data_IF_926108143165
#
_entry.id   IF_926108143165
#
_cell.length_a   1.000
_cell.length_b   1.000
_cell.length_c   1.000
_cell.angle_alpha   90.00
_cell.angle_beta   90.00
_cell.angle_gamma   90.00
#
_symmetry.space_group_name_H-M   'P 1'
#
loop_
_entity.id
_entity.type
_entity.pdbx_description
1 polymer ?
#
# COMPACT_ATOMS: atom_id res chain seq x y z
N UNK A 1 -17.65 -11.08 -39.35
CA UNK A 1 -16.23 -10.71 -39.20
C UNK A 1 -16.31 -10.07 -37.89
N UNK A 2 -16.86 -8.69 -37.53
CA UNK A 2 -17.15 -8.11 -36.36
C UNK A 2 -16.71 -9.02 -35.09
N UNK A 3 -17.71 -9.99 -34.75
CA UNK A 3 -18.32 -10.26 -33.48
C UNK A 3 -17.23 -11.61 -33.40
N UNK A 4 -16.10 -12.01 -34.35
CA UNK A 4 -14.87 -12.83 -34.55
C UNK A 4 -13.83 -12.11 -34.02
N UNK A 5 -13.53 -10.90 -33.41
CA UNK A 5 -12.58 -10.48 -33.22
C UNK A 5 -12.93 -9.08 -32.31
N UNK A 6 -13.96 -8.96 -31.71
CA UNK A 6 -14.68 -7.89 -30.86
C UNK A 6 -13.82 -8.07 -29.70
N UNK A 7 -12.88 -9.44 -29.14
CA UNK A 7 -12.67 -9.45 -27.91
C UNK A 7 -11.45 -9.65 -27.53
N UNK A 8 -10.86 -9.66 -28.93
CA UNK A 8 -9.24 -9.44 -29.03
C UNK A 8 -8.40 -8.97 -28.32
N UNK A 9 -7.56 -8.97 -27.44
CA UNK A 9 -6.98 -8.49 -26.52
C UNK A 9 -5.62 -7.84 -27.51
N UNK A 10 -5.00 -6.04 -26.80
CA UNK A 10 -3.67 -6.02 -26.80
C UNK A 10 -3.34 -6.05 -25.41
N UNK A 11 -2.28 -7.09 -25.67
CA UNK A 11 -1.61 -7.23 -24.25
C UNK A 11 -0.79 -6.10 -24.34
N UNK A 12 -0.04 -4.92 -24.43
CA UNK A 12 0.71 -4.46 -24.62
C UNK A 12 0.06 -2.80 -23.97
N UNK A 13 -1.54 -3.05 -24.16
CA UNK A 13 -2.14 -1.82 -23.37
C UNK A 13 -3.41 -2.52 -22.08
N UNK A 14 -3.48 -3.72 -22.37
CA UNK A 14 -4.55 -4.40 -21.57
C UNK A 14 -5.87 -3.64 -22.13
N UNK A 15 -6.20 -3.49 -23.12
CA UNK A 15 -7.15 -2.86 -23.80
C UNK A 15 -7.60 -4.24 -25.23
N UNK A 16 -9.06 -3.83 -25.49
CA UNK A 16 -9.69 -4.63 -26.99
C UNK A 16 -8.55 -4.14 -27.78
N UNK A 17 -8.45 -4.73 -28.76
CA UNK A 17 -7.57 -4.17 -30.14
C UNK A 17 -8.26 -3.19 -30.92
N UNK A 18 -9.87 -3.47 -30.95
CA UNK A 18 -10.14 -2.79 -31.51
C UNK A 18 -10.07 -1.44 -31.27
N UNK A 19 -10.58 -1.02 -30.22
CA UNK A 19 -10.13 0.43 -29.84
C UNK A 19 -9.26 1.00 -30.37
N UNK A 20 -7.68 0.63 -30.84
CA UNK A 20 -7.05 1.21 -31.70
C UNK A 20 -7.72 1.16 -33.00
N UNK A 21 -8.31 0.11 -33.66
CA UNK A 21 -8.87 -0.11 -35.41
C UNK A 21 -10.55 0.57 -35.55
N UNK A 22 -11.10 1.04 -34.69
CA UNK A 22 -12.48 1.79 -34.55
C UNK A 22 -12.04 3.06 -34.26
N UNK A 23 -11.14 3.89 -33.98
CA UNK A 23 -10.79 5.39 -33.72
C UNK A 23 -11.66 5.30 -32.09
N UNK A 24 -12.18 4.78 -31.64
CA UNK A 24 -13.42 5.21 -30.64
C UNK A 24 -13.05 3.65 -29.61
N UNK A 25 -13.45 3.73 -28.01
CA UNK A 25 -13.80 2.71 -27.38
C UNK A 25 -14.26 1.57 -27.90
N UNK A 26 -13.92 0.28 -27.60
CA UNK A 26 -14.13 -0.85 -28.16
C UNK A 26 -15.69 -1.67 -28.06
N UNK A 27 -16.08 -0.81 -26.78
CA UNK A 27 -17.81 -0.97 -26.50
C UNK A 27 -18.34 -0.13 -27.26
N UNK A 28 -18.22 0.92 -27.58
CA UNK A 28 -18.75 1.93 -28.68
C UNK A 28 -19.02 1.35 -30.35
N UNK A 29 -17.59 0.28 -30.44
CA UNK A 29 -17.32 0.17 -31.83
C UNK A 29 -18.79 -0.76 -32.68
N UNK A 30 -19.02 -0.28 -33.46
CA UNK A 30 -20.12 -1.42 -34.22
C UNK A 30 -18.91 -1.78 -35.56
N UNK A 31 -19.56 -2.68 -36.44
CA UNK A 31 -19.45 -3.07 -37.76
C UNK A 31 -18.98 -2.19 -38.61
N UNK A 32 -20.18 -1.88 -38.75
CA UNK A 32 -19.85 -0.39 -39.37
C UNK A 32 -18.88 0.35 -39.22
N UNK A 33 -18.90 1.54 -38.27
CA UNK A 33 -17.66 2.47 -37.45
C UNK A 33 -16.42 1.69 -37.89
N UNK A 34 -16.34 0.33 -37.28
CA UNK A 34 -14.80 -0.22 -37.58
C UNK A 34 -14.60 -0.06 -39.26
N UNK A 35 -15.15 -0.58 -40.04
CA UNK A 35 -14.99 -0.62 -41.65
C UNK A 35 -15.23 1.01 -42.12
N UNK A 36 -15.71 1.75 -41.59
CA UNK A 36 -16.08 3.24 -41.58
C UNK A 36 -14.79 3.56 -42.14
N UNK A 37 -14.19 3.45 -40.23
CA UNK A 37 -12.95 3.97 -39.68
C UNK A 37 -11.60 3.63 -40.48
N UNK A 38 -11.68 1.80 -41.18
CA UNK A 38 -10.13 1.05 -41.48
C UNK A 38 -10.42 2.20 -43.48
N UNK A 39 -11.79 2.58 -44.33
CA UNK A 39 -11.94 3.07 -45.02
C UNK A 39 -11.53 4.65 -45.17
N UNK A 40 -11.70 5.53 -44.23
CA UNK A 40 -11.33 6.63 -44.09
C UNK A 40 -9.99 7.58 -44.03
N UNK A 41 -9.41 8.00 -44.93
CA UNK A 41 -8.23 8.85 -45.02
C UNK A 41 -7.69 9.47 -43.60
N UNK A 42 -8.83 10.06 -43.36
CA UNK A 42 -8.74 10.42 -41.90
C UNK A 42 -7.60 9.77 -40.71
N UNK A 43 -7.61 8.91 -40.72
CA UNK A 43 -6.92 7.65 -39.81
C UNK A 43 -5.72 7.97 -39.80
N UNK A 44 -5.32 8.61 -41.15
CA UNK A 44 -3.50 9.00 -41.86
C UNK A 44 -3.52 7.35 -42.54
N UNK A 45 -3.42 6.13 -42.45
CA UNK A 45 -3.29 4.75 -42.75
C UNK A 45 -3.96 4.26 -44.12
N UNK A 46 -5.09 4.87 -44.33
CA UNK A 46 -5.69 4.66 -45.51
C UNK A 46 -5.82 5.50 -46.43
N UNK A 47 -4.94 5.25 -47.75
CA UNK A 47 -4.75 5.63 -49.03
C UNK A 47 -5.55 6.31 -49.59
N UNK A 48 -6.75 6.09 -49.76
CA UNK A 48 -7.99 6.82 -50.33
C UNK A 48 -9.41 6.00 -49.80
N UNK A 49 -10.47 7.04 -49.90
CA UNK A 49 -11.89 6.71 -48.86
C UNK A 49 -12.96 5.83 -49.82
N UNK A 50 -12.72 4.23 -48.65
CA UNK A 50 -13.38 3.74 -48.95
C UNK A 50 -14.86 3.41 -48.55
N UNK A 51 -16.05 4.19 -49.02
CA UNK A 51 -17.51 3.40 -48.43
C UNK A 51 -17.92 2.54 -48.40
N UNK A 52 -18.18 1.51 -47.33
CA UNK A 52 -18.90 0.96 -47.21
C UNK A 52 -20.17 0.44 -46.75
N UNK A 53 -20.98 0.03 -47.65
CA UNK A 53 -22.10 -0.01 -47.91
C UNK A 53 -22.50 -1.59 -47.35
N UNK A 54 -23.16 -1.53 -45.89
CA UNK A 54 -23.23 -2.95 -45.38
C UNK A 54 -25.04 -3.16 -45.66
N UNK A 55 -25.31 -4.54 -46.55
CA UNK A 55 -26.38 -5.06 -46.25
C UNK A 55 -26.73 -6.47 -47.09
N UNK A 56 -27.77 -6.92 -47.12
CA UNK A 56 -27.74 -8.43 -47.31
C UNK A 56 -28.60 -8.59 -49.20
N UNK A 57 -28.81 -7.31 -49.21
CA UNK A 57 -29.79 -6.84 -50.50
C UNK A 57 -28.76 -6.35 -51.78
N UNK A 58 -29.28 -6.73 -52.84
CA UNK A 58 -28.54 -6.70 -54.12
C UNK A 58 -28.95 -5.24 -54.46
N UNK A 59 -28.25 -4.42 -54.77
CA UNK A 59 -28.11 -3.09 -55.14
C UNK A 59 -27.88 -2.51 -56.84
N UNK A 60 -29.46 -2.06 -57.23
CA UNK A 60 -29.19 -1.70 -58.55
C UNK A 60 -28.98 -0.25 -58.98
N UNK A 61 -27.88 -0.27 -59.40
CA UNK A 61 -27.35 1.18 -59.83
C UNK A 61 -27.14 1.20 -61.48
N UNK A 62 -28.35 2.03 -62.06
CA UNK A 62 -28.60 2.23 -63.02
C UNK A 62 -28.48 0.69 -64.07
N UNK A 63 -27.96 0.29 -64.86
CA UNK A 63 -27.96 -0.87 -65.11
C UNK A 63 -27.45 -2.31 -65.21
N UNK A 64 -26.37 -1.71 -64.12
CA UNK A 64 -25.37 -2.78 -63.38
C UNK A 64 -26.25 -3.06 -61.54
N UNK A 65 -26.67 -4.46 -61.30
CA UNK A 65 -27.10 -5.48 -60.33
C UNK A 65 -25.30 -5.80 -59.39
N UNK A 66 -25.24 -4.72 -58.27
CA UNK A 66 -23.97 -4.80 -57.60
C UNK A 66 -24.78 -6.37 -56.07
N UNK A 67 -23.81 -7.26 -56.07
CA UNK A 67 -24.83 -8.14 -55.05
C UNK A 67 -23.22 -8.21 -54.22
N UNK A 68 -23.80 -8.15 -53.05
CA UNK A 68 -22.77 -7.85 -52.06
C UNK A 68 -21.70 -9.23 -51.68
N UNK A 69 -20.60 -9.37 -50.80
CA UNK A 69 -19.97 -10.14 -51.11
C UNK A 69 -20.28 -10.56 -49.58
N UNK A 70 -20.47 -12.19 -49.71
CA UNK A 70 -21.21 -13.29 -48.59
C UNK A 70 -20.01 -14.32 -49.03
N UNK A 71 -18.64 -14.14 -48.53
CA UNK A 71 -18.32 -15.69 -47.74
C UNK A 71 -18.61 -15.71 -46.38
N UNK A 72 -18.20 -17.68 -46.32
CA UNK A 72 -17.92 -18.03 -44.97
C UNK A 72 -16.93 -17.35 -44.20
N UNK A 73 -17.41 -17.19 -42.66
CA UNK A 73 -16.31 -16.72 -41.80
C UNK A 73 -16.34 -17.56 -40.59
N UNK A 74 -15.23 -18.02 -40.10
CA UNK A 74 -15.12 -18.58 -39.00
C UNK A 74 -15.01 -17.78 -37.54
N UNK A 75 -15.54 -18.23 -37.07
CA UNK A 75 -15.91 -17.60 -35.76
C UNK A 75 -14.44 -18.24 -34.53
N UNK A 76 -14.32 -17.24 -33.63
CA UNK A 76 -13.60 -17.37 -33.12
C UNK A 76 -13.38 -18.83 -32.15
N UNK A 77 -14.30 -19.44 -32.02
CA UNK A 77 -14.89 -20.35 -31.36
C UNK A 77 -14.50 -21.81 -31.97
N UNK A 78 -14.45 -21.29 -33.24
CA UNK A 78 -13.83 -22.73 -34.47
C UNK A 78 -12.27 -22.94 -34.91
N UNK A 79 -12.33 -24.05 -35.05
CA UNK A 79 -11.10 -24.03 -35.48
C UNK A 79 -10.65 -23.86 -37.30
N UNK A 80 -9.71 -23.34 -37.64
CA UNK A 80 -9.40 -22.83 -38.97
C UNK A 80 -8.06 -23.51 -39.47
N UNK A 81 -8.12 -24.45 -40.67
CA UNK A 81 -7.01 -24.78 -41.28
C UNK A 81 -5.88 -25.11 -40.81
N UNK A 82 -6.14 -26.23 -39.73
CA UNK A 82 -5.62 -26.90 -38.30
C UNK A 82 -4.75 -25.79 -37.52
N UNK A 83 -5.13 -24.72 -37.13
CA UNK A 83 -4.76 -24.07 -36.01
C UNK A 83 -5.70 -24.56 -34.88
N UNK A 84 -5.51 -24.39 -34.05
CA UNK A 84 -6.46 -24.19 -32.80
C UNK A 84 -7.21 -23.14 -32.56
N UNK A 85 -8.50 -23.68 -31.69
CA UNK A 85 -9.38 -22.31 -31.47
C UNK A 85 -8.66 -21.15 -30.82
N UNK A 86 -9.46 -19.51 -31.19
CA UNK A 86 -9.07 -18.94 -30.05
C UNK A 86 -8.98 -18.87 -28.46
N UNK A 87 -8.22 -18.38 -27.92
CA UNK A 87 -8.16 -18.29 -26.51
C UNK A 87 -9.80 -17.71 -25.79
N UNK A 88 -9.94 -17.86 -24.63
CA UNK A 88 -10.72 -17.51 -23.69
C UNK A 88 -10.17 -15.82 -23.33
N UNK A 89 -9.38 -15.30 -23.73
CA UNK A 89 -8.80 -14.18 -23.23
C UNK A 89 -9.34 -13.37 -24.68
N UNK A 90 -8.98 -13.67 -26.22
CA UNK A 90 -9.39 -13.28 -27.13
C UNK A 90 -11.13 -13.30 -27.60
N UNK A 91 -11.33 -14.29 -26.87
CA UNK A 91 -12.89 -15.07 -27.57
C UNK A 91 -13.96 -15.39 -26.35
N UNK A 92 -14.83 -14.73 -26.24
CA UNK A 92 -15.96 -15.15 -24.98
C UNK A 92 -16.42 -16.20 -25.15
N UNK A 93 -16.65 -16.15 -26.62
CA UNK A 93 -17.16 -18.14 -26.93
C UNK A 93 -16.00 -18.94 -26.75
N UNK A 94 -14.95 -18.82 -26.43
CA UNK A 94 -14.35 -20.31 -26.09
C UNK A 94 -14.09 -20.29 -24.79
N UNK A 95 -14.90 -19.76 -23.90
CA UNK A 95 -14.67 -18.96 -22.33
C UNK A 95 -15.35 -20.46 -21.62
N UNK A 96 -14.65 -21.44 -20.89
CA UNK A 96 -15.49 -22.05 -19.93
C UNK A 96 -15.91 -21.28 -19.21
N UNK A 97 -16.85 -22.19 -18.31
CA UNK A 97 -18.28 -21.16 -17.03
C UNK A 97 -17.03 -21.99 -16.03
N UNK A 98 -16.58 -20.10 -15.37
CA UNK A 98 -15.48 -19.95 -14.55
C UNK A 98 -16.59 -20.85 -13.25
N UNK A 99 -15.50 -21.00 -12.32
CA UNK A 99 -15.59 -21.87 -11.25
C UNK A 99 -15.97 -20.73 -10.13
N UNK A 100 -16.75 -20.85 -9.30
CA UNK A 100 -16.94 -19.47 -8.32
C UNK A 100 -15.54 -19.37 -7.13
N UNK A 101 -15.22 -18.02 -7.16
CA UNK A 101 -14.23 -17.69 -6.71
C UNK A 101 -13.98 -18.50 -5.51
N UNK A 102 -12.64 -18.78 -4.98
CA UNK A 102 -12.58 -19.74 -3.43
C UNK A 102 -12.85 -19.06 -2.40
N UNK A 103 -13.82 -19.33 -0.99
CA UNK A 103 -13.99 -18.63 -0.01
C UNK A 103 -12.28 -17.85 0.40
N UNK A 104 -12.46 -16.78 1.09
CA UNK A 104 -11.30 -16.15 1.44
C UNK A 104 -10.45 -16.63 2.59
N UNK A 105 -9.80 -16.91 2.98
CA UNK A 105 -8.46 -17.84 4.08
C UNK A 105 -9.32 -17.14 5.09
N UNK A 106 -9.95 -18.48 5.85
CA UNK A 106 -10.77 -18.24 7.48
C UNK A 106 -9.70 -17.79 8.16
N UNK A 107 -10.29 -16.76 9.34
CA UNK A 107 -9.30 -16.61 9.78
C UNK A 107 -8.30 -17.60 11.13
N UNK A 108 -7.43 -17.43 11.86
CA UNK A 108 -7.23 -18.83 12.53
C UNK A 108 -7.73 -19.53 13.36
N UNK A 109 -8.13 -20.92 13.42
CA UNK A 109 -8.95 -21.66 13.93
C UNK A 109 -7.79 -22.79 14.71
N UNK A 110 -7.98 -23.06 16.09
CA UNK A 110 -7.34 -24.12 16.78
C UNK A 110 -8.55 -25.00 17.01
N UNK A 111 -8.53 -26.35 16.50
CA UNK A 111 -9.65 -27.24 16.88
C UNK A 111 -11.05 -26.56 17.06
N UNK A 112 -11.50 -25.72 15.35
CA UNK A 112 -12.40 -24.95 15.85
C UNK A 112 -12.94 -23.54 16.08
N UNK A 113 -11.92 -22.93 17.63
CA UNK A 113 -12.55 -21.93 17.84
C UNK A 113 -11.21 -20.72 16.93
N UNK A 114 -11.50 -19.76 17.44
CA UNK A 114 -10.24 -18.71 16.92
C UNK A 114 -9.28 -19.16 17.73
N UNK A 115 -7.87 -18.45 17.40
CA UNK A 115 -6.75 -18.47 17.95
C UNK A 115 -6.28 -17.62 18.95
N UNK A 116 -7.29 -16.43 18.96
CA UNK A 116 -7.50 -15.72 20.22
C UNK A 116 -8.38 -15.85 21.15
N UNK A 117 -9.41 -17.24 20.96
CA UNK A 117 -9.97 -17.21 22.49
C UNK A 117 -9.22 -18.66 22.78
N UNK A 118 -8.89 -19.08 22.11
CA UNK A 118 -8.02 -20.10 22.30
C UNK A 118 -6.56 -20.24 23.08
N UNK A 119 -5.72 -19.15 22.84
CA UNK A 119 -4.62 -18.73 23.67
C UNK A 119 -5.08 -17.98 24.78
N UNK A 120 -6.30 -17.06 24.95
CA UNK A 120 -6.56 -16.73 26.25
C UNK A 120 -6.98 -17.51 27.15
N UNK A 121 -7.85 -18.93 26.32
CA UNK A 121 -7.92 -19.96 27.64
C UNK A 121 -6.56 -20.78 28.40
N UNK A 122 -5.61 -20.81 27.40
CA UNK A 122 -4.72 -21.04 27.79
C UNK A 122 -3.62 -20.38 29.19
N UNK A 123 -3.85 -18.80 28.98
CA UNK A 123 -3.32 -18.24 29.60
C UNK A 123 -3.84 -18.00 30.91
N UNK A 124 -5.46 -18.05 31.15
CA UNK A 124 -6.33 -17.84 32.07
C UNK A 124 -6.23 -19.51 32.61
N UNK A 125 -5.84 -20.41 32.63
CA UNK A 125 -5.72 -21.98 32.41
C UNK A 125 -4.53 -22.02 33.71
N UNK A 126 -2.95 -21.20 33.00
CA UNK A 126 -1.86 -21.45 33.31
C UNK A 126 -2.01 -20.50 34.71
N UNK A 127 -2.74 -19.28 34.74
CA UNK A 127 -2.41 -18.31 35.86
C UNK A 127 -4.14 -19.00 36.86
N UNK A 128 -4.42 -19.82 36.78
CA UNK A 128 -5.81 -20.20 37.64
C UNK A 128 -4.89 -21.39 38.23
N UNK A 129 -4.24 -22.34 37.49
CA UNK A 129 -3.15 -23.45 38.23
C UNK A 129 -1.96 -22.26 39.32
N UNK A 130 -1.56 -21.67 38.72
CA UNK A 130 -0.55 -21.18 39.90
C UNK A 130 -1.00 -20.01 40.77
N UNK A 131 -2.53 -19.48 40.44
CA UNK A 131 -3.59 -19.15 41.89
C UNK A 131 -4.06 -20.33 42.81
N UNK A 132 -4.52 -21.52 42.55
CA UNK A 132 -4.85 -22.16 43.01
C UNK A 132 -3.53 -23.51 44.09
N UNK A 133 -2.51 -23.44 43.47
CA UNK A 133 -1.13 -23.42 43.71
C UNK A 133 -0.45 -22.79 44.95
N UNK A 134 -0.55 -21.77 44.70
CA UNK A 134 -0.36 -20.46 45.64
C UNK A 134 -1.19 -20.06 46.55
N UNK A 135 -2.87 -20.17 46.91
CA UNK A 135 -3.81 -20.53 47.36
C UNK A 135 -3.48 -22.06 48.39
N UNK A 136 -3.49 -23.32 47.82
CA UNK A 136 -3.01 -24.34 48.51
C UNK A 136 -1.70 -24.33 49.40
N UNK A 137 -0.65 -24.03 48.82
CA UNK A 137 0.52 -23.82 49.48
C UNK A 137 0.63 -22.71 50.32
N UNK A 138 -0.18 -21.60 50.68
CA UNK A 138 -0.08 -20.70 52.09
C UNK A 138 -1.48 -21.22 52.58
N UNK A 139 -2.31 -21.72 52.69
CA UNK A 139 -3.33 -22.59 53.70
C UNK A 139 -2.78 -23.91 54.23
N UNK A 140 -1.85 -24.58 53.32
CA UNK A 140 -0.92 -25.61 53.91
C UNK A 140 0.30 -25.07 54.57
N UNK A 141 1.00 -24.29 54.06
CA UNK A 141 2.27 -24.01 54.62
C UNK A 141 1.96 -23.17 56.03
N UNK A 142 0.97 -21.51 55.82
CA UNK A 142 0.81 -20.75 56.68
C UNK A 142 0.12 -21.27 57.61
N UNK A 143 -1.50 -21.90 57.15
CA UNK A 143 -2.56 -22.37 57.49
C UNK A 143 -2.30 -22.80 59.52
N UNK A 144 -1.57 -24.71 58.43
CA UNK A 144 -1.06 -25.36 59.42
C UNK A 144 0.07 -25.20 60.39
N UNK A 145 0.97 -23.90 59.93
CA UNK A 145 1.80 -23.69 60.88
C UNK A 145 1.43 -22.49 61.75
N UNK A 146 -0.24 -21.97 61.70
CA UNK A 146 -0.55 -21.20 62.93
C UNK A 146 -1.50 -22.27 63.71
N UNK A 147 -1.79 -22.94 63.41
CA UNK A 147 -3.35 -23.56 64.25
C UNK A 147 -2.41 -24.68 65.12
N UNK A 148 -0.95 -25.06 64.92
CA UNK A 148 -0.22 -25.75 65.53
C UNK A 148 0.35 -25.11 66.78
N UNK A 149 -0.14 -23.74 66.81
CA UNK A 149 0.51 -22.59 67.55
C UNK A 149 -1.02 -22.15 68.30
N UNK A 150 -1.94 -22.12 67.90
CA UNK A 150 -3.04 -22.24 68.66
C UNK A 150 -4.00 -23.21 69.73
N UNK A 151 -3.25 -24.57 69.36
CA UNK A 151 -3.69 -25.80 69.70
C UNK A 151 -3.52 -25.99 71.47
N UNK A 152 -2.80 -24.79 71.97
CA UNK A 152 -2.03 -24.75 73.25
C UNK A 152 -2.19 -23.92 74.42
N UNK A 153 -3.48 -23.26 73.91
CA UNK A 153 -3.53 -21.71 74.48
C UNK A 153 -5.12 -21.20 74.70
N UNK A 154 -5.74 -22.41 74.86
CA UNK A 154 -7.58 -22.28 74.77
C UNK A 154 -7.92 -22.66 76.06
N UNK A 155 -7.84 -22.65 77.22
CA UNK A 155 -8.19 -22.82 78.54
C UNK A 155 -7.76 -21.59 79.71
N UNK A 156 -8.25 -20.51 79.56
CA UNK A 156 -8.81 -19.68 80.61
C UNK A 156 -9.57 -18.38 80.57
N UNK A 157 -11.12 -18.38 80.16
CA UNK A 157 -11.83 -17.13 80.13
C UNK A 157 -11.17 -15.43 81.14
N UNK A 158 -11.31 -14.27 80.78
CA UNK A 158 -11.97 -13.66 81.61
C UNK A 158 -11.64 -12.51 81.05
N UNK A 159 -12.64 -11.63 81.07
CA UNK A 159 -13.57 -10.53 80.84
C UNK A 159 -11.98 -9.08 80.70
N UNK A 160 -12.61 -8.05 80.05
CA UNK A 160 -12.20 -6.80 79.42
C UNK A 160 -11.52 -6.01 79.57
N UNK A 161 -11.31 -4.94 78.14
CA UNK A 161 -10.28 -4.06 78.28
C UNK A 161 -9.54 -3.95 77.26
N UNK A 162 -9.45 -3.07 76.31
CA UNK A 162 -9.13 -1.82 75.61
C UNK A 162 -7.38 -2.08 74.97
N UNK A 163 -7.82 -1.65 73.91
CA UNK A 163 -6.67 -1.21 72.99
C UNK A 163 -5.65 -1.20 73.66
N UNK A 164 -4.65 -1.52 72.49
CA UNK A 164 -3.23 -0.67 71.64
C UNK A 164 -2.77 -1.36 71.01
N UNK A 165 -2.26 -1.13 69.56
CA UNK A 165 -1.40 -1.93 68.95
C UNK A 165 0.60 -1.54 69.31
N UNK A 166 1.05 -2.50 69.56
CA UNK A 166 2.81 -1.78 69.52
C UNK A 166 3.61 -1.98 68.54
N UNK A 167 3.38 -0.50 68.05
CA UNK A 167 4.87 -0.50 67.55
C UNK A 167 6.61 -0.46 67.99
N UNK A 168 7.06 -1.39 67.04
CA UNK A 168 8.48 -1.30 67.47
C UNK A 168 8.82 -0.13 66.89
N UNK A 169 9.61 0.42 67.66
CA UNK A 169 10.85 1.45 67.54
C UNK A 169 11.97 1.32 68.41
N UNK A 170 13.09 1.09 68.22
CA UNK A 170 14.30 0.88 68.40
C UNK A 170 14.95 2.67 69.27
N UNK A 171 15.66 2.67 70.46
CA UNK A 171 15.91 3.93 70.63
C UNK A 171 16.77 3.84 71.95
N UNK A 172 17.86 4.10 71.96
CA UNK A 172 18.58 3.77 73.14
C UNK A 172 18.17 4.90 74.22
N UNK A 173 17.96 4.43 75.58
CA UNK A 173 17.78 5.24 76.79
C UNK A 173 18.01 4.60 78.16
N UNK A 174 19.47 4.89 78.67
CA UNK A 174 19.80 3.95 80.49
C UNK A 174 18.33 4.44 81.41
N UNK A 175 18.04 3.77 81.79
CA UNK A 175 17.28 3.86 83.25
C UNK A 175 17.18 2.39 84.35
N UNK A 176 17.39 3.12 85.36
CA UNK A 176 17.45 2.13 86.43
C UNK A 176 16.38 1.26 87.37
N UNK A 177 16.80 0.31 87.70
CA UNK A 177 16.05 -0.67 88.37
C UNK A 177 14.80 -0.14 89.25
N UNK A 178 14.25 -0.65 89.39
CA UNK A 178 12.54 -1.27 90.42
C UNK A 178 12.70 -2.40 89.95
N UNK A 179 12.69 -2.81 91.71
CA UNK A 179 11.98 -4.48 92.14
C UNK A 179 10.51 -4.87 91.82
N UNK A 180 9.95 -6.36 91.54
CA UNK A 180 9.30 -6.58 91.14
C UNK A 180 8.74 -6.53 90.15
N UNK A 181 9.39 -7.84 89.18
CA UNK A 181 9.19 -8.18 87.48
C UNK A 181 9.07 -9.48 87.54
N UNK A 182 7.96 -10.37 87.78
CA UNK A 182 7.60 -11.58 87.29
C UNK A 182 8.16 -11.85 85.94
N UNK A 183 9.12 -13.51 85.90
CA UNK A 183 10.14 -14.25 84.87
C UNK A 183 8.80 -14.39 83.69
N UNK A 184 8.28 -13.60 82.83
CA UNK A 184 7.90 -13.89 81.95
C UNK A 184 8.96 -14.79 81.12
N UNK A 185 9.04 -16.08 81.24
CA UNK A 185 9.73 -17.01 79.88
C UNK A 185 9.00 -16.93 78.79
N UNK A 186 9.71 -16.34 77.79
CA UNK A 186 9.76 -16.15 76.28
C UNK A 186 10.02 -17.87 76.05
N UNK A 187 8.86 -18.27 75.19
CA UNK A 187 8.92 -19.79 74.76
C UNK A 187 10.55 -19.58 73.64
N UNK A 188 11.08 -19.84 74.21
CA UNK A 188 12.48 -20.87 73.63
C UNK A 188 11.90 -21.50 72.47
N UNK A 189 11.70 -20.95 71.33
CA UNK A 189 11.61 -21.58 69.91
C UNK A 189 12.70 -22.41 70.09
N UNK A 190 12.46 -23.84 69.33
CA UNK A 190 13.33 -24.85 69.76
C UNK A 190 13.50 -24.85 68.22
N UNK A 191 14.85 -25.37 67.92
CA UNK A 191 15.02 -25.62 66.63
C UNK A 191 14.45 -26.64 65.38
N UNK A 192 13.46 -26.83 66.15
CA UNK A 192 12.60 -28.23 65.03
C UNK A 192 11.72 -27.48 64.44
N UNK A 193 11.33 -26.09 64.74
CA UNK A 193 9.67 -25.21 64.14
C UNK A 193 10.27 -24.51 62.96
N UNK A 194 11.52 -24.89 62.55
CA UNK A 194 11.85 -23.44 61.23
C UNK A 194 11.43 -24.26 60.01
N UNK A 195 10.72 -23.72 59.03
CA UNK A 195 10.21 -24.57 57.70
C UNK A 195 12.03 -24.83 57.09
N UNK A 196 11.61 -25.81 56.43
CA UNK A 196 12.97 -25.90 55.85
C UNK A 196 13.48 -24.74 54.33
N UNK A 197 12.32 -23.73 54.35
CA UNK A 197 12.14 -22.84 53.34
C UNK A 197 12.36 -21.33 53.98
N UNK A 198 12.13 -21.08 55.53
CA UNK A 198 12.38 -20.71 56.64
C UNK A 198 14.10 -20.49 56.58
N UNK A 199 14.68 -21.70 56.33
CA UNK A 199 15.98 -22.27 56.80
C UNK A 199 17.29 -21.78 55.78
N UNK A 200 16.50 -22.26 54.77
CA UNK A 200 16.96 -21.67 53.17
C UNK A 200 16.84 -20.29 53.15
N UNK A 201 15.88 -19.41 53.42
CA UNK A 201 15.75 -18.25 53.18
C UNK A 201 16.66 -17.19 53.81
N UNK A 202 16.81 -17.86 55.63
CA UNK A 202 17.77 -17.25 56.58
C UNK A 202 19.24 -17.53 56.10
N UNK A 203 19.42 -19.01 55.56
CA UNK A 203 20.82 -18.67 54.77
C UNK A 203 20.90 -18.04 53.95
N UNK A 204 20.42 -17.62 52.97
CA UNK A 204 20.45 -17.19 51.12
C UNK A 204 20.34 -15.41 51.98
N UNK A 205 19.86 -14.78 53.15
CA UNK A 205 19.85 -13.89 53.50
C UNK A 205 21.11 -13.33 54.14
N UNK A 206 21.44 -14.59 55.09
CA UNK A 206 22.73 -14.55 55.74
C UNK A 206 24.05 -14.38 54.83
N UNK A 207 23.98 -15.27 53.77
CA UNK A 207 24.95 -14.92 52.82
C UNK A 207 25.01 -13.99 51.81
N UNK A 208 23.81 -13.63 51.49
CA UNK A 208 24.26 -11.84 50.80
C UNK A 208 23.97 -10.65 51.47
N UNK A 209 23.62 -10.79 52.67
CA UNK A 209 24.09 -9.80 53.81
C UNK A 209 26.01 -10.11 53.96
N UNK A 210 26.10 -11.13 54.34
CA UNK A 210 28.15 -11.46 54.39
C UNK A 210 27.96 -11.02 52.69
N UNK A 211 27.97 -11.20 51.93
CA UNK A 211 28.49 -10.84 50.39
C UNK A 211 28.62 -9.70 50.23
N UNK A 212 27.37 -9.00 50.74
CA UNK A 212 27.45 -7.31 50.24
C UNK A 212 27.55 -6.57 51.18
N UNK A 213 27.88 -6.85 52.34
CA UNK A 213 28.63 -6.70 53.45
C UNK A 213 30.09 -6.84 53.25
N UNK A 214 30.50 -7.32 52.92
CA UNK A 214 31.99 -7.95 52.57
C UNK A 214 32.03 -6.86 51.16
N UNK A 215 31.51 -6.63 50.28
CA UNK A 215 31.80 -5.70 49.48
C UNK A 215 31.29 -4.77 49.22
N UNK A 216 30.70 -4.35 50.01
CA UNK A 216 29.93 -2.91 50.65
C UNK A 216 31.65 -2.08 51.02
N UNK A 217 31.89 -3.08 52.32
CA UNK A 217 33.43 -2.69 53.10
C UNK A 217 34.45 -2.69 52.32
N UNK A 218 34.54 -3.21 50.96
CA UNK A 218 35.59 -3.30 50.24
C UNK A 218 35.77 -2.19 49.42
N UNK A 219 34.67 -1.95 48.79
CA UNK A 219 34.32 -0.36 48.48
C UNK A 219 33.89 0.81 49.24
N UNK A 220 33.98 0.64 50.45
CA UNK A 220 34.19 1.85 51.22
C UNK A 220 35.66 1.90 51.40
N UNK A 221 36.51 0.73 51.51
CA UNK A 221 38.05 1.03 52.10
C UNK A 221 38.69 1.72 50.84
N UNK A 222 38.02 1.47 49.95
CA UNK A 222 38.93 1.74 48.34
C UNK A 222 38.13 2.61 47.30
N UNK A 223 37.44 3.27 48.00
CA UNK A 223 36.65 4.41 47.17
C UNK A 223 37.28 4.92 46.24
N UNK A 224 38.17 5.11 46.00
CA UNK A 224 39.58 6.11 44.70
C UNK A 224 39.00 4.82 43.52
N UNK A 225 39.87 3.57 44.36
CA UNK A 225 40.38 2.44 43.49
C UNK A 225 38.90 1.95 42.41
N UNK A 226 37.71 1.83 42.86
CA UNK A 226 36.38 1.52 42.78
C UNK A 226 35.69 2.44 41.96
N UNK A 227 36.15 3.50 42.02
CA UNK A 227 35.65 4.50 40.84
C UNK A 227 36.44 5.10 39.82
N UNK A 228 37.84 4.40 40.11
CA UNK A 228 38.44 4.80 38.44
C UNK A 228 38.34 3.92 37.93
N UNK A 229 38.48 2.21 38.86
CA UNK A 229 38.05 1.25 37.99
C UNK A 229 36.63 1.07 36.81
N UNK A 230 35.95 1.68 37.75
CA UNK A 230 34.24 1.81 37.39
C UNK A 230 34.17 2.49 36.31
N UNK A 231 34.71 3.56 36.15
CA UNK A 231 35.16 4.80 34.82
C UNK A 231 36.15 4.28 33.92
N UNK A 232 37.05 3.45 34.45
CA UNK A 232 37.55 2.49 33.60
C UNK A 232 36.92 1.78 32.43
N UNK A 233 35.99 0.88 33.41
CA UNK A 233 34.29 -0.05 32.55
C UNK A 233 33.69 0.61 32.14
N UNK A 234 32.76 1.79 32.18
CA UNK A 234 32.11 2.53 31.92
C UNK A 234 32.87 3.25 30.06
N UNK A 235 34.28 3.57 30.17
CA UNK A 235 34.91 4.61 28.93
C UNK A 235 35.17 3.10 28.24
N UNK A 236 35.29 2.33 28.40
CA UNK A 236 35.75 1.33 27.86
C UNK A 236 34.45 0.48 26.90
N UNK A 237 33.42 0.64 27.75
CA UNK A 237 32.21 -0.02 26.79
C UNK A 237 31.23 1.38 26.20
N UNK A 238 31.57 2.23 26.74
CA UNK A 238 31.48 3.59 25.55
C UNK A 238 31.96 3.57 24.29
N UNK A 239 33.69 3.35 24.09
CA UNK A 239 34.05 2.91 23.14
C UNK A 239 33.12 2.68 21.78
N UNK A 240 32.37 1.85 22.25
CA UNK A 240 31.62 1.06 21.13
C UNK A 240 30.41 1.83 20.28
N UNK A 241 30.58 3.47 21.14
CA UNK A 241 29.52 4.12 20.09
C UNK A 241 30.28 4.62 19.18
N UNK A 242 31.23 5.18 19.08
CA UNK A 242 32.26 5.53 17.98
C UNK A 242 32.13 4.79 16.33
N UNK A 243 31.44 3.56 16.85
CA UNK A 243 31.24 2.53 15.28
C UNK A 243 29.64 2.31 15.41
N UNK A 244 29.43 3.28 16.18
CA UNK A 244 27.25 3.16 15.69
C UNK A 244 27.15 3.48 14.39
N UNK A 245 26.57 2.48 14.04
CA UNK A 245 25.89 3.04 12.72
C UNK A 245 24.08 2.55 12.42
N UNK A 246 23.86 3.46 12.51
CA UNK A 246 22.39 3.93 12.12
C UNK A 246 21.97 3.43 10.54
N UNK A 247 20.94 2.01 10.61
CA UNK A 247 20.42 2.07 9.44
C UNK A 247 18.90 2.56 9.07
N UNK A 248 19.23 3.76 8.36
CA UNK A 248 17.86 4.21 8.01
C UNK A 248 17.13 3.81 6.53
N UNK A 249 17.00 3.07 6.10
CA UNK A 249 16.92 2.01 5.00
C UNK A 249 15.77 1.34 5.77
N UNK A 250 14.20 1.93 5.20
CA UNK A 250 13.46 0.99 5.78
C UNK A 250 12.97 -0.30 5.56
N UNK A 251 13.18 -0.72 4.49
CA UNK A 251 12.94 -1.82 3.51
C UNK A 251 14.39 -3.02 4.64
N UNK A 252 15.18 -2.73 4.75
CA UNK A 252 16.30 -3.32 5.97
C UNK A 252 15.88 -3.04 7.48
N UNK A 253 14.64 -2.35 7.67
CA UNK A 253 14.18 -2.34 8.98
C UNK A 253 12.84 -3.10 9.39
N UNK A 254 12.12 -3.16 7.80
CA UNK A 254 11.07 -3.93 8.14
C UNK A 254 11.12 -5.10 7.27
N UNK A 255 11.75 -5.30 7.11
CA UNK A 255 12.08 -7.22 6.19
C UNK A 255 13.44 -8.09 6.42
N UNK A 256 13.28 -8.82 6.87
CA UNK A 256 14.32 -9.68 7.45
C UNK A 256 15.01 -10.05 5.80
N UNK A 257 16.15 -10.14 6.21
CA UNK A 257 17.16 -10.40 4.91
C UNK A 257 16.83 -12.02 4.41
N UNK A 258 16.75 -13.02 5.17
CA UNK A 258 15.65 -14.46 4.68
C UNK A 258 14.62 -14.69 4.47
N UNK A 259 13.64 -13.64 4.13
CA UNK A 259 12.42 -13.58 4.31
C UNK A 259 12.09 -13.92 2.52
N UNK A 260 10.79 -14.90 2.05
CA UNK A 260 10.35 -15.01 0.84
C UNK A 260 10.86 -13.97 -0.15
N UNK A 261 10.06 -13.12 0.53
CA UNK A 261 10.18 -11.50 -0.32
C UNK A 261 11.24 -10.75 -0.42
N UNK A 262 11.64 -10.87 0.27
CA UNK A 262 13.65 -10.22 0.14
C UNK A 262 14.24 -11.00 -1.15
N UNK A 263 13.79 -12.24 -1.37
CA UNK A 263 14.93 -12.96 -2.14
C UNK A 263 14.41 -12.89 -3.48
N UNK A 264 13.22 -12.79 -3.20
CA UNK A 264 11.97 -12.45 -4.88
C UNK A 264 12.34 -11.15 -5.21
N UNK A 265 12.64 -10.23 -4.08
CA UNK A 265 12.70 -8.61 -4.76
C UNK A 265 14.01 -8.82 -4.93
N UNK A 266 15.01 -9.63 -4.70
CA UNK A 266 16.82 -9.36 -4.86
C UNK A 266 16.76 -10.05 -5.94
N UNK A 267 15.84 -11.22 -6.44
CA UNK A 267 16.08 -11.96 -7.73
C UNK A 267 15.32 -10.78 -8.98
N UNK A 268 14.24 -9.91 -8.39
CA UNK A 268 13.61 -9.19 -9.65
C UNK A 268 14.52 -8.08 -10.00
N UNK A 269 15.38 -7.47 -8.72
CA UNK A 269 16.45 -6.32 -8.79
C UNK A 269 17.78 -6.63 -9.57
N UNK A 270 18.05 -8.07 -9.51
CA UNK A 270 19.39 -8.67 -10.21
C UNK A 270 19.23 -8.73 -11.53
N UNK A 271 17.52 -8.94 -12.02
CA UNK A 271 17.40 -9.43 -13.76
C UNK A 271 16.54 -8.37 -14.13
N UNK A 272 16.26 -7.37 -13.65
CA UNK A 272 15.27 -6.08 -14.58
C UNK A 272 15.38 -4.95 -13.85
N UNK A 273 16.50 -4.88 -13.06
CA UNK A 273 16.81 -3.78 -12.29
C UNK A 273 16.26 -3.69 -11.25
N UNK A 274 16.25 -2.89 -10.35
CA UNK A 274 15.49 -2.20 -9.17
C UNK A 274 14.29 -1.05 -9.62
N UNK A 275 12.90 -1.45 -9.32
CA UNK A 275 11.80 -1.02 -9.10
C UNK A 275 12.21 0.36 -9.29
N UNK A 276 11.20 1.68 -10.55
CA UNK A 276 11.60 3.21 -10.46
C UNK A 276 11.36 3.89 -9.53
N UNK A 277 12.23 5.15 -8.77
CA UNK A 277 10.78 5.96 -8.12
C UNK A 277 10.18 6.65 -8.74
N UNK A 278 8.94 6.92 -8.12
CA UNK A 278 7.66 7.29 -8.32
C UNK A 278 7.46 9.03 -7.91
N UNK A 279 7.81 9.72 -7.92
CA UNK A 279 7.29 11.61 -7.65
C UNK A 279 5.92 11.87 -8.25
N UNK A 280 4.99 11.79 -7.28
CA UNK A 280 3.65 12.42 -7.84
C UNK A 280 3.20 13.73 -7.48
N UNK A 281 2.03 14.22 -8.26
CA UNK A 281 1.50 15.38 -8.42
C UNK A 281 0.75 14.95 -8.08
N UNK A 282 -0.62 15.14 -7.16
CA UNK A 282 -2.01 15.31 -6.99
C UNK A 282 -2.64 16.97 -7.23
N UNK A 283 -3.12 17.68 -8.45
CA UNK A 283 -3.63 18.92 -8.47
C UNK A 283 -5.00 18.63 -8.37
N UNK A 284 -5.85 19.79 -7.76
CA UNK A 284 -7.25 19.72 -7.85
C UNK A 284 -7.55 21.18 -7.58
N UNK A 285 -8.81 21.81 -7.90
CA UNK A 285 -9.43 23.15 -8.19
C UNK A 285 -9.87 23.40 -7.10
N UNK A 286 -9.51 24.06 -6.02
CA UNK A 286 -10.66 24.35 -4.84
C UNK A 286 -12.21 24.65 -5.15
N UNK A 287 -12.04 25.47 -5.90
CA UNK A 287 -13.54 26.78 -6.59
C UNK A 287 -13.74 25.71 -7.82
N UNK A 288 -14.50 24.22 -7.61
CA UNK A 288 -15.05 22.97 -8.22
C UNK A 288 -16.48 23.93 -8.88
N UNK A 289 -17.25 24.78 -8.80
CA UNK A 289 -18.65 25.28 -9.15
C UNK A 289 -18.76 25.69 -10.64
N UNK A 290 -17.41 25.69 -11.37
CA UNK A 290 -17.81 26.40 -13.05
C UNK A 290 -17.89 25.14 -13.96
N UNK A 291 -18.41 24.47 -14.45
CA UNK A 291 -18.35 23.64 -15.09
C UNK A 291 -17.72 24.02 -16.16
N UNK A 292 -17.21 23.90 -17.51
CA UNK A 292 -16.21 24.03 -18.93
C UNK A 292 -17.44 22.96 -19.54
N UNK A 293 -18.58 24.18 -20.24
CA UNK A 293 -19.42 23.57 -21.24
C UNK A 293 -18.98 23.46 -22.39
N UNK A 294 -18.55 22.38 -23.40
CA UNK A 294 -18.31 21.84 -24.40
C UNK A 294 -19.97 21.80 -25.10
N UNK A 295 -19.37 22.41 -26.30
CA UNK A 295 -20.51 22.38 -27.44
C UNK A 295 -20.03 21.00 -28.27
N UNK A 296 -20.32 19.98 -29.00
CA UNK A 296 -19.69 18.86 -29.63
C UNK A 296 -19.93 19.37 -30.82
N UNK A 297 -19.42 19.54 -32.10
CA UNK A 297 -19.40 19.49 -33.37
C UNK A 297 -20.88 19.16 -33.94
N UNK A 298 -21.06 19.47 -35.28
CA UNK A 298 -22.39 18.44 -35.71
C UNK A 298 -21.89 17.01 -36.28
N UNK A 299 -22.49 16.44 -36.53
CA UNK A 299 -24.15 16.30 -36.26
C UNK A 299 -24.60 16.30 -34.66
N UNK A 300 -23.95 16.27 -33.84
CA UNK A 300 -25.09 15.98 -32.74
C UNK A 300 -25.08 17.07 -31.66
N UNK A 301 -24.45 18.66 -31.81
CA UNK A 301 -24.84 19.80 -31.36
C UNK A 301 -25.25 19.66 -29.83
N UNK A 302 -25.04 18.53 -29.03
CA UNK A 302 -25.00 18.19 -27.65
C UNK A 302 -24.25 19.06 -26.74
N UNK A 303 -24.47 19.46 -25.59
CA UNK A 303 -23.61 20.32 -24.96
C UNK A 303 -23.44 19.39 -23.32
N UNK A 304 -22.15 19.27 -23.29
CA UNK A 304 -21.76 18.11 -22.47
C UNK A 304 -20.55 19.43 -21.35
N UNK A 305 -21.23 18.73 -20.00
CA UNK A 305 -20.12 19.35 -18.79
C UNK A 305 -18.85 18.99 -18.68
N UNK A 306 -18.46 19.32 -18.32
CA UNK A 306 -16.43 19.08 -17.86
C UNK A 306 -16.63 19.44 -16.62
N UNK A 307 -15.96 19.29 -15.89
CA UNK A 307 -15.46 19.55 -14.39
C UNK A 307 -14.33 20.65 -14.99
N UNK A 308 -14.35 21.49 -13.72
CA UNK A 308 -13.47 23.01 -13.59
C UNK A 308 -12.19 22.45 -14.15
N UNK A 309 -11.46 21.61 -13.76
CA UNK A 309 -9.73 21.29 -14.35
C UNK A 309 -9.32 20.98 -15.39
N UNK A 310 -10.59 20.37 -16.12
CA UNK A 310 -10.16 20.80 -17.97
C UNK A 310 -10.46 22.27 -18.21
N UNK A 311 -10.51 23.02 -17.53
CA UNK A 311 -10.40 24.89 -17.78
C UNK A 311 -8.75 24.96 -18.53
N UNK A 312 -9.01 25.80 -19.62
CA UNK A 312 -8.09 25.62 -20.98
C UNK A 312 -6.96 26.64 -19.98
N UNK A 313 -7.34 27.55 -19.45
CA UNK A 313 -6.58 28.52 -18.66
C UNK A 313 -5.97 27.63 -17.43
N UNK A 314 -6.59 26.75 -17.01
CA UNK A 314 -5.70 25.88 -15.91
C UNK A 314 -5.54 25.15 -16.63
N UNK A 315 -5.13 24.33 -17.83
CA UNK A 315 -4.53 23.57 -18.19
C UNK A 315 -2.78 24.10 -19.12
N UNK A 316 -3.19 25.03 -19.46
CA UNK A 316 -1.87 26.18 -19.42
C UNK A 316 -0.70 26.12 -17.90
N UNK A 317 -1.70 27.09 -16.72
CA UNK A 317 -1.08 26.81 -15.57
C UNK A 317 -0.43 25.66 -15.25
N UNK A 318 -0.88 24.59 -15.57
CA UNK A 318 -0.04 23.47 -15.09
C UNK A 318 1.21 22.95 -15.67
N UNK A 319 0.57 23.32 -17.51
CA UNK A 319 1.51 22.84 -18.25
C UNK A 319 3.03 24.00 -18.13
N UNK A 320 2.80 24.90 -17.42
CA UNK A 320 4.05 25.92 -17.16
C UNK A 320 4.52 25.32 -15.97
N UNK A 321 3.93 24.52 -14.75
CA UNK A 321 4.45 24.03 -13.62
C UNK A 321 5.03 23.28 -13.82
N UNK A 322 4.38 21.81 -14.84
CA UNK A 322 5.27 20.67 -15.08
C UNK A 322 6.35 21.11 -16.00
N UNK A 323 6.55 22.16 -17.14
CA UNK A 323 7.73 22.49 -17.58
C UNK A 323 8.97 23.29 -16.42
N UNK A 324 8.42 23.55 -16.02
CA UNK A 324 9.11 24.58 -14.46
C UNK A 324 10.10 23.45 -13.88
N UNK A 325 9.04 22.26 -13.55
CA UNK A 325 9.74 21.12 -12.87
C UNK A 325 10.69 20.15 -13.89
N UNK A 326 10.56 20.29 -14.95
CA UNK A 326 11.11 19.24 -16.25
C UNK A 326 12.65 20.32 -16.37
N UNK A 327 12.99 21.84 -16.14
CA UNK A 327 13.63 21.81 -15.85
C UNK A 327 14.37 22.74 -14.75
N UNK A 328 14.33 21.96 -13.48
CA UNK A 328 14.66 22.17 -12.26
C UNK A 328 16.11 21.29 -12.57
N UNK A 329 17.26 22.06 -12.11
CA UNK A 329 18.87 21.52 -11.91
C UNK A 329 18.88 21.38 -10.13
N UNK A 330 20.03 19.94 -10.02
CA UNK A 330 20.16 20.11 -8.97
C UNK A 330 22.34 20.31 -8.70
N UNK A 331 22.58 20.25 -8.27
CA UNK A 331 23.84 20.28 -7.54
C UNK A 331 24.01 19.22 -6.76
N UNK A 332 25.01 17.76 -7.27
CA UNK A 332 25.17 16.79 -6.61
C UNK A 332 26.77 16.29 -6.82
N UNK A 333 27.46 15.94 -5.70
CA UNK A 333 29.22 15.99 -6.07
C UNK A 333 29.20 16.89 -7.41
N UNK A 334 29.30 18.16 -7.05
CA UNK A 334 30.02 18.80 -8.10
C UNK A 334 29.91 19.17 -9.65
N UNK A 335 28.64 18.23 -9.87
CA UNK A 335 28.25 18.40 -11.13
C UNK A 335 26.46 18.54 -11.20
N UNK A 336 26.06 19.18 -12.15
CA UNK A 336 24.76 19.76 -11.99
C UNK A 336 24.23 18.58 -12.85
N UNK A 337 22.85 18.00 -12.14
CA UNK A 337 21.90 17.03 -12.44
C UNK A 337 20.83 17.75 -12.97
N UNK A 338 20.19 17.33 -14.16
CA UNK A 338 19.39 17.44 -14.52
C UNK A 338 17.80 16.17 -14.32
N UNK A 339 16.69 16.52 -14.90
CA UNK A 339 15.58 15.41 -14.86
C UNK A 339 15.99 13.93 -15.89
N UNK A 340 16.52 14.89 -16.85
CA UNK A 340 16.71 13.87 -18.17
C UNK A 340 18.07 12.57 -17.84
N UNK A 341 18.62 13.26 -16.59
CA UNK A 341 20.06 12.36 -16.30
C UNK A 341 19.67 11.38 -15.02
N UNK A 342 18.35 11.51 -14.72
CA UNK A 342 17.90 10.59 -13.77
C UNK A 342 16.45 9.89 -14.39
N UNK A 343 15.51 10.26 -14.97
CA UNK A 343 14.28 10.23 -15.06
C UNK A 343 14.29 8.34 -16.27
N UNK A 344 12.96 7.52 -15.97
CA UNK A 344 12.85 6.49 -16.54
C UNK A 344 12.63 7.24 -18.32
N UNK A 345 13.67 6.43 -18.93
CA UNK A 345 13.51 6.58 -20.61
C UNK A 345 13.59 5.29 -21.60
N UNK A 346 11.32 4.75 -21.88
CA UNK A 346 11.84 3.57 -21.90
C UNK A 346 12.01 2.88 -23.19
N UNK A 347 12.31 3.78 -23.70
CA UNK A 347 12.56 3.91 -25.79
C UNK A 347 14.00 4.18 -26.42
N UNK A 348 14.99 4.53 -24.97
CA UNK A 348 16.54 4.79 -25.01
C UNK A 348 17.06 3.80 -25.90
N UNK A 349 17.54 3.66 -26.92
CA UNK A 349 18.59 5.43 -27.02
C UNK A 349 17.79 6.02 -28.30
N UNK A 350 16.93 5.32 -28.64
CA UNK A 350 15.91 6.02 -30.31
C UNK A 350 15.42 7.19 -29.61
N UNK A 351 14.50 7.52 -28.67
CA UNK A 351 14.36 8.17 -27.77
C UNK A 351 14.58 8.56 -26.15
N UNK A 352 15.07 9.74 -25.78
CA UNK A 352 15.68 9.96 -24.57
C UNK A 352 14.74 10.91 -23.98
N UNK A 353 13.12 10.86 -24.55
CA UNK A 353 12.39 12.01 -23.44
C UNK A 353 11.68 10.87 -22.24
N UNK A 354 11.87 11.34 -21.30
CA UNK A 354 11.19 10.84 -19.99
C UNK A 354 10.11 10.39 -19.55
N UNK A 355 9.75 9.44 -19.01
CA UNK A 355 8.34 8.89 -18.62
C UNK A 355 7.91 9.99 -17.64
N UNK A 356 7.11 11.05 -18.53
CA UNK A 356 5.85 11.60 -17.56
C UNK A 356 4.40 11.12 -18.00
N UNK A 357 3.43 11.23 -17.05
CA UNK A 357 2.66 10.48 -16.81
C UNK A 357 1.01 11.68 -16.44
N UNK A 358 0.70 12.74 -17.68
CA UNK A 358 -0.04 13.86 -17.28
C UNK A 358 -0.99 13.61 -18.65
N UNK A 359 -2.49 14.24 -18.48
CA UNK A 359 -3.20 14.65 -19.56
C UNK A 359 -2.24 15.69 -20.54
N UNK A 360 -0.88 16.56 -20.06
CA UNK A 360 -0.64 17.48 -20.79
C UNK A 360 0.17 16.80 -22.03
N UNK A 361 0.72 15.13 -21.88
CA UNK A 361 1.00 14.59 -22.79
C UNK A 361 0.20 14.04 -23.98
N UNK A 362 -0.75 14.50 -23.54
CA UNK A 362 -1.68 14.54 -24.97
C UNK A 362 -1.53 15.16 -26.09
N UNK A 363 -1.49 16.58 -25.44
CA UNK A 363 -1.04 17.69 -26.50
C UNK A 363 0.82 17.63 -26.75
N UNK A 364 1.91 16.65 -26.13
CA UNK A 364 2.88 16.54 -26.15
C UNK A 364 3.58 17.95 -25.40
N UNK A 365 3.09 17.81 -24.43
CA UNK A 365 3.91 19.41 -23.41
C UNK A 365 3.20 20.81 -24.48
N UNK A 366 2.89 20.76 -25.37
CA UNK A 366 2.81 22.26 -25.71
C UNK A 366 1.65 23.22 -25.88
N UNK A 367 2.17 24.26 -25.34
CA UNK A 367 0.95 25.43 -25.47
C UNK A 367 0.31 25.72 -26.68
N UNK A 368 0.93 25.32 -27.65
CA UNK A 368 0.30 25.55 -29.24
C UNK A 368 -0.51 24.90 -29.48
N UNK A 369 -0.31 23.51 -29.14
CA UNK A 369 -1.26 22.20 -29.65
C UNK A 369 -2.86 22.27 -28.82
N UNK A 370 -2.83 22.59 -27.25
CA UNK A 370 -3.58 22.92 -26.40
C UNK A 370 -4.21 24.05 -27.20
N UNK A 371 -3.74 25.13 -28.16
CA UNK A 371 -4.19 26.14 -28.11
C UNK A 371 -5.01 26.24 -29.61
N UNK A 372 -4.90 24.81 -30.31
CA UNK A 372 -5.23 24.31 -31.28
C UNK A 372 -6.56 24.25 -31.70
N UNK A 373 -7.19 24.90 -32.51
CA UNK A 373 -8.82 24.92 -32.80
C UNK A 373 -8.93 24.94 -34.51
N UNK A 374 -9.70 24.03 -34.78
CA UNK A 374 -10.07 23.82 -36.20
C UNK A 374 -11.56 24.16 -36.78
N UNK A 375 -11.87 24.99 -37.66
CA UNK A 375 -12.56 25.52 -38.28
C UNK A 375 -13.66 25.19 -38.98
N UNK A 376 -14.92 24.98 -39.50
CA UNK A 376 -15.55 24.65 -40.57
C UNK A 376 -15.08 24.87 -41.61
N UNK A 377 -15.77 24.35 -42.90
CA UNK A 377 -15.08 25.47 -44.20
C UNK A 377 -15.49 26.79 -44.53
N UNK A 378 -16.18 27.34 -43.37
CA UNK A 378 -17.42 28.17 -43.82
C UNK A 378 -16.27 29.22 -42.47
N UNK A 379 -16.13 28.80 -41.91
CA UNK A 379 -15.33 29.48 -40.44
C UNK A 379 -16.72 30.17 -39.57
N UNK A 380 -18.17 29.36 -39.62
CA UNK A 380 -19.02 29.67 -38.21
C UNK A 380 -19.60 28.48 -37.25
N UNK A 381 -18.01 27.38 -37.32
CA UNK A 381 -18.22 26.39 -35.79
C UNK A 381 -16.50 26.05 -36.19
N UNK A 382 -16.50 25.80 -34.53
CA UNK A 382 -15.66 24.61 -34.73
C UNK A 382 -15.42 23.29 -34.42
N UNK A 383 -15.01 23.22 -35.34
CA UNK A 383 -15.31 21.43 -35.62
C UNK A 383 -14.33 20.33 -34.65
N UNK A 384 -13.57 20.95 -34.45
CA UNK A 384 -12.16 20.41 -33.16
C UNK A 384 -11.78 21.30 -32.21
N UNK A 385 -11.74 21.12 -31.38
CA UNK A 385 -10.90 21.96 -30.47
C UNK A 385 -9.76 20.67 -29.20
N UNK A 386 -9.29 21.45 -28.43
CA UNK A 386 -8.50 20.43 -27.09
C UNK A 386 -9.73 19.39 -26.54
N UNK A 387 -10.77 19.94 -26.27
CA UNK A 387 -11.85 18.93 -25.19
C UNK A 387 -11.92 17.89 -25.85
N UNK A 388 -12.24 18.29 -27.28
CA UNK A 388 -12.38 16.90 -28.51
C UNK A 388 -11.16 15.92 -28.35
N UNK A 389 -10.02 16.63 -28.81
CA UNK A 389 -8.87 15.74 -28.88
C UNK A 389 -8.93 15.15 -27.31
N UNK A 390 -8.81 15.63 -26.43
CA UNK A 390 -8.81 14.92 -24.81
C UNK A 390 -9.87 13.86 -25.17
N UNK A 391 -11.27 14.54 -25.40
CA UNK A 391 -11.85 13.27 -25.10
C UNK A 391 -11.44 12.14 -25.75
N UNK A 392 -10.96 12.35 -27.08
CA UNK A 392 -10.72 11.05 -27.54
C UNK A 392 -9.73 10.35 -27.68
N UNK A 393 -8.52 10.97 -27.06
CA UNK A 393 -7.39 10.34 -26.22
C UNK A 393 -7.72 9.37 -24.88
N UNK A 394 -8.49 10.06 -24.10
CA UNK A 394 -9.22 9.42 -22.99
C UNK A 394 -9.90 8.15 -23.15
N UNK A 395 -10.36 7.70 -24.42
CA UNK A 395 -10.93 6.83 -25.12
C UNK A 395 -9.75 5.97 -25.70
N UNK A 396 -9.31 6.10 -26.85
CA UNK A 396 -8.40 5.60 -27.19
C UNK A 396 -6.65 5.99 -27.34
N UNK A 397 -6.33 6.10 -25.55
CA UNK A 397 -4.82 6.46 -25.46
C UNK A 397 -3.58 5.89 -26.59
N UNK A 398 -3.83 4.81 -26.75
CA UNK A 398 -2.88 4.41 -27.65
C UNK A 398 -2.94 4.90 -29.19
N UNK A 399 -3.71 5.41 -29.96
CA UNK A 399 -4.12 6.25 -30.81
C UNK A 399 -2.69 7.16 -31.43
N UNK A 400 -2.42 7.30 -32.43
CA UNK A 400 -1.10 7.94 -33.07
C UNK A 400 -1.59 8.65 -33.59
N UNK A 401 -3.05 8.84 -34.14
CA UNK A 401 -3.57 10.26 -34.62
C UNK A 401 -4.83 10.22 -34.52
N UNK A 402 -5.12 11.05 -33.84
CA UNK A 402 -6.81 11.49 -34.08
C UNK A 402 -7.14 11.61 -35.16
N UNK A 403 -9.13 11.20 -35.00
CA UNK A 403 -9.98 11.61 -36.41
C UNK A 403 -11.11 12.42 -35.83
N UNK A 404 -10.50 13.45 -34.86
CA UNK A 404 -11.59 14.71 -34.75
C UNK A 404 -11.24 15.58 -35.19
N UNK A 405 -10.48 15.80 -36.24
CA UNK A 405 -9.62 16.67 -37.45
C UNK A 405 -8.37 17.58 -36.75
N UNK A 406 -7.70 17.32 -35.46
CA UNK A 406 -7.09 17.71 -35.09
C UNK A 406 -5.33 17.40 -35.69
N UNK A 407 -5.75 15.95 -35.85
CA UNK A 407 -4.27 14.90 -36.68
C UNK A 407 -3.69 14.75 -36.23
N UNK A 408 -3.96 15.01 -34.17
CA UNK A 408 -2.85 15.21 -33.06
C UNK A 408 -2.77 13.62 -32.85
N UNK A 409 -1.15 12.80 -32.03
CA UNK A 409 -0.94 11.80 -31.17
C UNK A 409 -1.66 11.72 -29.85
N UNK A 410 -1.98 11.22 -29.29
CA UNK A 410 -2.39 10.26 -28.41
C UNK A 410 -1.51 10.13 -27.36
N UNK A 411 -0.22 9.53 -28.04
CA UNK A 411 1.24 9.13 -26.91
C UNK A 411 2.20 10.27 -26.53
N UNK A 412 2.69 9.98 -25.75
CA UNK A 412 3.24 10.99 -24.80
C UNK A 412 5.01 11.18 -25.94
N UNK A 413 5.35 12.55 -25.63
CA UNK A 413 7.12 12.64 -25.87
C UNK A 413 7.48 11.48 -25.95
N UNK A 414 7.20 10.74 -25.05
CA UNK A 414 8.45 9.45 -24.37
C UNK A 414 8.07 8.30 -25.26
N UNK A 415 6.97 8.59 -25.89
CA UNK A 415 6.26 7.26 -27.01
C UNK A 415 5.33 6.12 -25.83
N UNK A 416 4.82 6.50 -24.72
CA UNK A 416 4.36 5.75 -24.60
C UNK A 416 2.92 6.69 -24.19
N UNK A 417 1.32 5.25 -24.18
CA UNK A 417 0.04 5.99 -23.64
C UNK A 417 0.09 5.78 -22.73
N UNK A 418 -0.55 7.25 -22.61
CA UNK A 418 -1.02 7.70 -21.23
C UNK A 418 -2.47 7.19 -20.92
N UNK A 419 -2.61 6.39 -19.63
CA UNK A 419 -3.80 5.68 -19.08
C UNK A 419 -4.72 7.17 -18.62
N UNK A 420 -6.10 6.99 -18.80
CA UNK A 420 -6.76 8.03 -17.83
C UNK A 420 -7.15 7.59 -16.80
N UNK A 421 -6.54 6.20 -16.12
CA UNK A 421 -6.85 6.05 -14.72
C UNK A 421 -5.58 5.98 -13.90
N UNK A 422 -4.34 6.28 -14.62
CA UNK A 422 -3.19 7.06 -14.23
C UNK A 422 -3.28 8.23 -14.12
N UNK A 423 -3.78 8.93 -14.64
CA UNK A 423 -3.56 10.13 -14.78
C UNK A 423 -4.89 11.49 -14.57
N UNK A 424 -5.88 10.38 -14.34
CA UNK A 424 -6.72 10.94 -13.68
C UNK A 424 -7.39 10.38 -12.83
N UNK A 425 -7.85 11.32 -11.64
CA UNK A 425 -8.79 10.92 -10.17
C UNK A 425 -10.69 11.40 -10.11
N UNK A 426 -10.81 10.64 -9.27
CA UNK A 426 -12.59 11.29 -8.57
C UNK A 426 -13.57 11.01 -9.55
N UNK A 427 -13.38 10.39 -10.82
CA UNK A 427 -14.43 10.06 -11.71
C UNK A 427 -15.21 8.27 -11.36
N UNK A 428 -16.35 8.66 -11.95
CA UNK A 428 -17.50 7.16 -11.73
C UNK A 428 -17.23 5.92 -13.03
N UNK A 429 -16.96 4.87 -13.07
CA UNK A 429 -16.41 4.13 -14.64
C UNK A 429 -15.80 4.92 -15.22
N UNK A 430 -16.47 4.55 -16.29
CA UNK A 430 -15.88 5.14 -17.63
C UNK A 430 -16.26 7.06 -17.72
N UNK A 431 -16.71 7.31 -16.99
CA UNK A 431 -17.00 8.81 -16.82
C UNK A 431 -15.87 9.76 -16.60
N UNK A 432 -14.84 9.97 -17.19
CA UNK A 432 -13.35 10.55 -16.92
C UNK A 432 -14.08 12.22 -17.32
N UNK A 433 -15.18 12.84 -18.02
CA UNK A 433 -15.55 14.29 -17.87
C UNK A 433 -15.81 14.77 -16.31
N UNK A 434 -15.95 13.85 -15.42
CA UNK A 434 -16.42 14.15 -14.17
C UNK A 434 -15.34 13.92 -13.46
N UNK A 435 -14.25 13.76 -13.61
CA UNK A 435 -12.54 14.09 -12.79
C UNK A 435 -12.78 14.90 -11.76
N UNK A 436 -12.23 14.84 -10.85
CA UNK A 436 -12.01 16.16 -9.38
C UNK A 436 -10.44 16.45 -9.54
N UNK A 437 -9.75 15.37 -9.79
CA UNK A 437 -8.01 15.65 -9.87
C UNK A 437 -7.38 15.09 -11.00
N UNK A 438 -5.97 15.09 -11.07
CA UNK A 438 -5.46 15.28 -12.34
C UNK A 438 -4.41 14.58 -11.65
#
# INVERSE_FOLDING_TARGET
MFNSCKDVQMPSANEKALSVFCGRPADQCSAELWLSYMGSTANGHTPFTINFAIGDQNVTQGNTTYVPMNYTITGCNQSYKNRSVCSCQDCEASCAIVPPIPPKPEPCKILHIDCYYFAFAIVCLVFNLFFFIYVICYNILVRNSLDVMDSQYSQLEDEDGDYSGVFCVNGDGKKKRRPGAQRINAPKVSHADISCLEKTGSWMETLLESFFHAWGTFCARHPILVMVVGLAVAGALSAGISVFQVTTDPVKLWSAKDSQARTERDYFDSHFGPFYRTEQLIITRSNNHTNVVHKNPPPSEDTVNYTSIFDKEFLHMVLDLQLAIENLTAEYNGETVTLEDICFQPLAPDNTKCTIQSILQYYQNNHTNIDKVVMDSYGFSVVADYIDHLRYCLQAPASTQDTVGLNMSCLAESGQPIFPWISLGGYKGNDYKSSEAW
#
